data_IF_944077711292
#
_entry.id   IF_944077711292
#
_cell.length_a   1.000
_cell.length_b   1.000
_cell.length_c   1.000
_cell.angle_alpha   90.00
_cell.angle_beta   90.00
_cell.angle_gamma   90.00
#
_symmetry.space_group_name_H-M   'P 1'
#
loop_
_entity.id
_entity.type
_entity.pdbx_description
1 polymer ?
#
# COMPACT_ATOMS: atom_id res chain seq x y z
N UNK A 1 22.86 7.79 1.62
CA UNK A 1 21.98 8.06 1.00
C UNK A 1 21.23 9.82 1.56
N UNK A 2 20.97 10.58 0.45
CA UNK A 2 20.78 11.66 1.13
C UNK A 2 19.30 11.56 1.91
N UNK A 3 18.70 12.37 2.87
CA UNK A 3 17.63 12.46 3.29
C UNK A 3 16.55 12.37 2.30
N UNK A 4 15.81 11.18 2.47
CA UNK A 4 14.61 11.34 1.60
C UNK A 4 13.35 11.89 1.96
N UNK A 5 12.66 12.26 1.39
CA UNK A 5 11.69 13.88 1.97
C UNK A 5 10.08 12.80 2.67
N UNK A 6 10.30 11.47 2.17
CA UNK A 6 9.47 10.40 2.78
C UNK A 6 10.03 9.30 3.46
N UNK A 7 9.22 9.09 4.65
CA UNK A 7 9.52 7.91 6.01
C UNK A 7 9.60 6.40 5.08
N UNK A 8 8.98 6.00 4.20
CA UNK A 8 8.55 5.05 3.46
C UNK A 8 8.33 5.09 1.94
N UNK A 9 8.42 4.43 1.17
CA UNK A 9 8.72 4.34 0.04
C UNK A 9 8.00 2.63 -0.63
N UNK A 10 6.94 2.71 -1.11
CA UNK A 10 6.58 1.10 -1.14
C UNK A 10 6.46 1.13 -2.74
N UNK A 11 6.78 0.40 -3.65
CA UNK A 11 6.68 0.01 -5.01
C UNK A 11 6.24 -1.29 -5.30
N UNK A 12 5.36 -1.14 -6.68
CA UNK A 12 4.87 -2.63 -7.00
C UNK A 12 4.82 -2.55 -8.55
N UNK A 13 5.84 -3.99 -9.21
CA UNK A 13 5.38 -3.97 -10.50
C UNK A 13 4.15 -4.67 -11.09
N UNK A 14 3.85 -3.72 -12.31
CA UNK A 14 2.98 -4.35 -13.00
C UNK A 14 2.70 -5.96 -12.88
N UNK A 15 3.72 -6.96 -12.86
CA UNK A 15 3.45 -8.31 -12.85
C UNK A 15 3.21 -8.59 -11.37
N UNK A 16 3.22 -8.07 -10.02
CA UNK A 16 3.00 -7.81 -8.81
C UNK A 16 1.37 -7.62 -8.75
N UNK A 17 1.10 -6.60 -9.40
CA UNK A 17 -0.14 -5.98 -9.43
C UNK A 17 -1.23 -6.99 -10.02
N UNK A 18 -0.82 -7.28 -11.20
CA UNK A 18 -1.68 -8.37 -11.98
C UNK A 18 -1.70 -9.50 -11.23
N UNK A 19 -0.63 -10.13 -10.74
CA UNK A 19 -1.12 -11.50 -10.28
C UNK A 19 -2.26 -11.16 -8.69
N UNK A 20 -2.05 -9.86 -7.77
CA UNK A 20 -3.19 -9.86 -7.18
C UNK A 20 -4.77 -9.78 -7.75
N UNK A 21 -4.63 -8.95 -9.09
CA UNK A 21 -5.98 -8.66 -9.42
C UNK A 21 -6.61 -10.66 -10.71
N UNK A 22 -5.38 -10.91 -11.13
CA UNK A 22 -5.60 -12.59 -10.97
C UNK A 22 -6.09 -13.44 -10.25
N UNK A 23 -5.83 -12.99 -8.60
CA UNK A 23 -6.70 -14.02 -7.79
C UNK A 23 -8.00 -13.10 -6.96
N UNK A 24 -7.87 -12.00 -7.42
CA UNK A 24 -9.05 -11.42 -6.96
C UNK A 24 -10.37 -11.64 -7.87
N UNK A 25 -9.99 -12.08 -9.51
CA UNK A 25 -10.68 -12.52 -10.02
C UNK A 25 -11.08 -14.09 -9.80
N UNK A 26 -10.10 -14.73 -9.59
CA UNK A 26 -10.43 -16.44 -9.33
C UNK A 26 -11.36 -16.10 -8.07
N UNK A 27 -10.82 -15.96 -7.11
CA UNK A 27 -11.60 -16.31 -6.10
C UNK A 27 -12.99 -15.61 -5.46
N UNK A 28 -12.64 -14.01 -6.23
CA UNK A 28 -14.27 -13.35 -6.17
C UNK A 28 -14.61 -12.45 -7.38
N UNK A 29 -15.16 -13.72 -8.06
CA UNK A 29 -15.74 -13.53 -9.67
C UNK A 29 -16.67 -12.37 -9.80
N UNK A 30 -17.54 -12.69 -8.60
CA UNK A 30 -18.86 -12.07 -8.26
C UNK A 30 -18.92 -10.72 -8.04
N UNK A 31 -17.60 -9.97 -8.05
CA UNK A 31 -17.59 -8.42 -8.36
C UNK A 31 -17.03 -8.04 -9.33
N UNK A 32 -16.92 -8.84 -10.79
CA UNK A 32 -16.73 -8.66 -12.35
C UNK A 32 -17.97 -9.17 -12.87
N UNK A 33 -19.13 -9.62 -12.51
CA UNK A 33 -20.32 -9.47 -13.14
C UNK A 33 -21.57 -9.23 -12.21
N UNK A 34 -22.85 -8.68 -13.08
CA UNK A 34 -23.50 -8.31 -12.32
C UNK A 34 -24.39 -8.17 -13.30
N UNK A 35 -25.92 -7.66 -12.58
CA UNK A 35 -27.25 -6.80 -12.99
C UNK A 35 -27.85 -5.67 -11.87
N UNK A 36 -28.35 -4.77 -13.30
CA UNK A 36 -28.58 -3.74 -12.80
C UNK A 36 -29.78 -3.28 -12.85
N UNK A 37 -30.84 -2.63 -12.80
CA UNK A 37 -31.85 -1.67 -13.42
C UNK A 37 -31.62 -0.37 -13.44
N UNK A 38 -31.52 0.62 -14.88
CA UNK A 38 -31.29 1.85 -14.51
C UNK A 38 -31.81 2.54 -15.55
N UNK A 39 -32.76 3.92 -15.17
CA UNK A 39 -33.18 4.87 -16.07
C UNK A 39 -32.69 5.77 -16.66
N UNK A 40 -32.62 5.40 -18.21
CA UNK A 40 -31.97 6.61 -19.02
C UNK A 40 -32.95 6.88 -20.29
N UNK A 41 -32.81 8.86 -20.28
CA UNK A 41 -33.95 8.88 -20.54
C UNK A 41 -35.56 8.47 -19.87
N UNK A 42 -36.60 8.50 -20.42
CA UNK A 42 -37.64 8.16 -20.03
C UNK A 42 -38.12 6.43 -20.30
N UNK A 43 -36.35 5.39 -20.62
CA UNK A 43 -37.10 4.35 -20.65
C UNK A 43 -35.88 3.35 -19.49
N UNK A 44 -36.28 2.10 -19.00
CA UNK A 44 -35.53 1.63 -17.84
C UNK A 44 -34.97 0.43 -19.00
N UNK A 45 -33.70 0.16 -18.62
CA UNK A 45 -33.01 -0.57 -18.98
C UNK A 45 -32.65 -2.00 -17.87
N UNK A 46 -32.40 -3.17 -18.06
CA UNK A 46 -31.29 -4.06 -17.69
C UNK A 46 -30.02 -4.10 -18.08
N UNK A 47 -29.65 -3.40 -17.48
CA UNK A 47 -28.04 -3.43 -17.52
C UNK A 47 -27.23 -4.78 -16.95
N UNK A 48 -27.05 -5.83 -17.64
CA UNK A 48 -26.16 -7.24 -17.37
C UNK A 48 -24.23 -6.26 -17.89
N UNK A 49 -23.38 -6.88 -16.74
CA UNK A 49 -21.88 -6.73 -17.30
C UNK A 49 -21.25 -8.49 -16.77
N UNK A 50 -20.34 -8.40 -17.47
CA UNK A 50 -19.17 -9.91 -17.43
C UNK A 50 -17.98 -9.19 -17.71
N UNK A 51 -16.77 -8.93 -16.81
CA UNK A 51 -15.38 -9.51 -17.36
C UNK A 51 -15.42 -10.84 -17.13
N UNK A 52 -14.53 -11.48 -18.07
CA UNK A 52 -14.70 -12.87 -18.46
C UNK A 52 -13.31 -13.15 -17.75
N UNK A 53 -12.16 -12.65 -18.41
CA UNK A 53 -10.94 -12.37 -17.67
C UNK A 53 -10.52 -11.53 -16.77
N UNK A 54 -9.67 -11.84 -16.36
CA UNK A 54 -9.12 -11.22 -14.98
C UNK A 54 -8.32 -9.58 -15.80
N UNK A 55 -8.52 -8.72 -15.01
CA UNK A 55 -8.15 -7.07 -15.40
C UNK A 55 -6.64 -7.00 -15.36
N UNK A 56 -5.57 -6.14 -16.00
CA UNK A 56 -4.52 -5.93 -15.88
C UNK A 56 -3.95 -4.24 -15.66
N UNK A 57 -3.44 -4.17 -14.86
CA UNK A 57 -2.74 -2.82 -14.79
C UNK A 57 -1.84 -3.15 -15.76
N UNK A 58 -1.78 -1.47 -16.48
CA UNK A 58 -0.68 -1.13 -17.71
C UNK A 58 -0.36 0.29 -16.77
N UNK A 59 0.65 0.23 -16.07
CA UNK A 59 1.86 1.28 -15.93
C UNK A 59 2.49 2.30 -16.31
N UNK A 60 2.46 2.23 -18.02
CA UNK A 60 2.95 2.98 -18.78
C UNK A 60 2.71 4.38 -19.63
N UNK A 61 3.28 5.19 -20.50
CA UNK A 61 2.10 6.22 -21.14
C UNK A 61 1.03 5.79 -21.70
N UNK A 62 -0.03 6.73 -21.62
CA UNK A 62 -0.99 6.49 -22.23
C UNK A 62 -0.23 6.83 -23.64
N UNK A 63 -1.06 5.64 -24.43
CA UNK A 63 -1.14 5.15 -25.92
C UNK A 63 -1.39 6.46 -26.74
N UNK A 64 -0.53 7.25 -27.71
CA UNK A 64 -1.69 8.20 -28.27
C UNK A 64 -2.91 7.88 -28.92
N UNK A 65 -4.02 9.30 -28.87
CA UNK A 65 -4.94 9.31 -29.26
C UNK A 65 -6.03 8.83 -28.48
N UNK A 66 -5.74 7.66 -27.86
CA UNK A 66 -6.54 7.50 -26.17
C UNK A 66 -7.13 8.24 -25.37
N UNK A 67 -6.62 9.36 -25.31
CA UNK A 67 -7.19 9.74 -24.32
C UNK A 67 -8.55 11.18 -24.78
N UNK A 68 -8.21 11.17 -26.62
CA UNK A 68 -9.17 11.85 -27.27
C UNK A 68 -10.35 11.08 -27.49
N UNK A 69 -10.26 9.50 -28.02
CA UNK A 69 -11.35 8.77 -28.77
C UNK A 69 -11.87 8.46 -27.45
N UNK A 70 -11.48 8.05 -25.83
CA UNK A 70 -11.96 8.04 -24.77
C UNK A 70 -13.69 8.47 -24.43
N UNK A 71 -14.44 7.79 -23.87
CA UNK A 71 -15.74 8.36 -22.94
C UNK A 71 -15.31 8.85 -22.02
N UNK A 72 -15.30 10.10 -21.62
CA UNK A 72 -15.06 10.85 -20.67
C UNK A 72 -15.61 10.84 -18.93
N UNK A 73 -15.44 10.39 -18.16
CA UNK A 73 -16.15 10.47 -16.93
C UNK A 73 -16.68 12.23 -16.51
N UNK A 74 -18.04 12.65 -16.16
CA UNK A 74 -18.44 13.62 -16.03
C UNK A 74 -17.61 14.33 -14.93
N UNK A 75 -17.09 15.78 -15.01
CA UNK A 75 -16.10 16.56 -14.59
C UNK A 75 -14.41 15.59 -15.03
N UNK A 76 -14.19 14.75 -15.60
CA UNK A 76 -12.81 14.56 -16.26
C UNK A 76 -12.59 15.67 -17.23
N UNK A 77 -11.08 16.14 -16.84
CA UNK A 77 -10.33 17.35 -17.61
C UNK A 77 -10.42 16.96 -19.20
N UNK A 78 -10.03 18.01 -19.61
CA UNK A 78 -10.05 18.13 -20.80
C UNK A 78 -8.49 17.34 -21.41
N UNK A 79 -7.31 17.63 -20.76
CA UNK A 79 -6.58 16.69 -21.21
C UNK A 79 -6.36 15.80 -20.02
N UNK A 80 -5.50 14.60 -20.38
CA UNK A 80 -5.19 13.76 -19.46
C UNK A 80 -3.94 14.68 -17.87
N UNK A 81 -4.21 14.17 -17.05
CA UNK A 81 -3.30 14.44 -16.09
C UNK A 81 -1.94 13.85 -16.27
N UNK A 82 -0.96 15.02 -15.68
CA UNK A 82 0.52 15.08 -15.88
C UNK A 82 1.21 13.64 -15.15
N UNK A 83 0.56 13.20 -14.16
CA UNK A 83 0.99 12.23 -13.68
C UNK A 83 0.01 11.33 -12.95
N UNK A 84 0.13 10.54 -12.15
CA UNK A 84 -0.47 9.14 -11.19
C UNK A 84 -1.27 8.43 -12.71
N UNK A 85 -1.31 8.80 -14.05
CA UNK A 85 -2.62 8.16 -14.92
C UNK A 85 -1.45 6.86 -15.42
N UNK A 86 -2.47 5.82 -15.56
CA UNK A 86 -2.56 4.45 -15.63
C UNK A 86 -3.50 3.84 -16.19
N UNK A 87 -3.31 2.56 -16.72
CA UNK A 87 -5.02 1.99 -17.61
C UNK A 87 -4.85 0.45 -16.86
N UNK A 88 -6.09 0.45 -16.39
CA UNK A 88 -6.79 -0.43 -16.08
C UNK A 88 -7.44 -1.27 -17.43
N UNK A 89 -6.62 -2.37 -17.99
CA UNK A 89 -7.04 -3.25 -19.32
C UNK A 89 -8.22 -4.34 -18.49
N UNK A 90 -9.69 -4.45 -19.58
CA UNK A 90 -10.25 -5.20 -19.47
C UNK A 90 -10.31 -6.41 -20.29
N UNK A 91 -9.79 -6.78 -20.83
CA UNK A 91 -9.35 -7.34 -21.98
C UNK A 91 -10.70 -8.13 -22.65
N UNK A 92 -11.62 -8.79 -21.63
CA UNK A 92 -13.02 -9.44 -22.22
C UNK A 92 -13.86 -8.83 -21.43
N UNK A 93 -14.57 -7.60 -21.98
CA UNK A 93 -15.33 -7.18 -21.17
C UNK A 93 -16.80 -7.45 -21.69
N UNK A 94 -17.80 -7.40 -21.32
CA UNK A 94 -19.37 -8.05 -21.92
C UNK A 94 -20.30 -7.14 -21.31
N UNK A 95 -21.36 -6.40 -21.83
CA UNK A 95 -22.11 -5.95 -21.37
C UNK A 95 -23.42 -6.14 -22.41
N UNK A 96 -24.74 -6.26 -21.46
CA UNK A 96 -26.29 -6.26 -22.44
C UNK A 96 -26.84 -5.46 -21.72
N UNK A 97 -27.81 -4.56 -22.78
CA UNK A 97 -28.48 -3.98 -22.27
C UNK A 97 -30.08 -4.09 -22.57
N UNK A 98 -30.95 -4.32 -21.94
CA UNK A 98 -32.07 -5.02 -22.36
C UNK A 98 -33.25 -3.83 -21.98
N UNK A 99 -33.96 -3.27 -22.90
CA UNK A 99 -34.92 -2.87 -22.33
C UNK A 99 -36.07 -3.04 -21.77
N UNK A 100 -37.01 -2.19 -20.77
CA UNK A 100 -38.07 -2.95 -20.64
C UNK A 100 -39.36 -2.97 -20.97
N UNK A 101 -38.97 -1.71 -22.46
CA UNK A 101 -40.05 -1.25 -24.00
C UNK A 101 -39.14 -2.68 -24.49
N UNK A 102 -40.25 -3.39 -24.92
CA UNK A 102 -39.87 -4.94 -25.95
C UNK A 102 -40.20 -3.79 -27.64
N UNK A 103 -39.98 -2.65 -27.77
CA UNK A 103 -40.30 -2.03 -29.11
C UNK A 103 -38.91 -1.28 -29.22
N UNK A 104 -37.75 -1.26 -27.97
CA UNK A 104 -36.44 -0.60 -28.23
C UNK A 104 -35.45 -2.48 -28.51
N UNK A 105 -34.43 -1.54 -29.51
CA UNK A 105 -33.34 -2.80 -29.35
C UNK A 105 -32.85 -2.99 -28.23
N UNK A 106 -32.22 -4.39 -28.04
CA UNK A 106 -31.63 -4.88 -26.85
C UNK A 106 -30.02 -4.21 -27.61
N UNK A 107 -29.13 -3.57 -26.65
CA UNK A 107 -27.54 -3.40 -26.73
C UNK A 107 -26.84 -4.66 -25.96
N UNK A 108 -26.13 -4.80 -26.75
CA UNK A 108 -24.86 -5.96 -26.72
C UNK A 108 -23.36 -5.62 -27.07
N UNK A 109 -22.70 -5.85 -26.24
CA UNK A 109 -21.08 -5.71 -26.65
C UNK A 109 -19.96 -6.63 -25.67
N UNK A 110 -19.13 -7.04 -26.46
CA UNK A 110 -18.19 -7.93 -25.47
C UNK A 110 -16.50 -7.60 -27.02
N UNK A 111 -15.72 -7.08 -25.93
CA UNK A 111 -14.10 -6.97 -26.35
C UNK A 111 -13.34 -6.19 -25.09
N UNK A 112 -12.06 -5.82 -26.09
CA UNK A 112 -11.13 -5.12 -24.65
C UNK A 112 -11.62 -3.77 -24.73
N UNK A 113 -11.68 -3.81 -23.19
CA UNK A 113 -12.09 -1.95 -22.38
C UNK A 113 -10.83 -1.72 -22.18
N UNK A 114 -10.57 -0.44 -21.36
CA UNK A 114 -9.48 -0.01 -20.59
C UNK A 114 -9.99 1.34 -19.91
N UNK A 115 -10.16 1.20 -18.92
CA UNK A 115 -10.42 2.26 -17.92
C UNK A 115 -8.92 3.40 -17.70
N UNK A 116 -9.10 4.20 -18.14
CA UNK A 116 -7.87 5.12 -17.70
C UNK A 116 -8.46 6.15 -16.33
N UNK A 117 -7.35 5.83 -15.56
CA UNK A 117 -7.08 5.76 -14.30
C UNK A 117 -6.36 6.64 -13.51
N UNK A 118 -6.15 7.54 -12.74
CA UNK A 118 -5.29 8.40 -11.53
C UNK A 118 -5.12 7.91 -10.91
N UNK A 119 -3.89 7.77 -9.92
CA UNK A 119 -3.49 7.85 -8.93
C UNK A 119 -3.39 8.54 -8.13
N UNK A 120 -3.51 9.05 -6.95
CA UNK A 120 -3.41 10.15 -6.00
C UNK A 120 -3.82 9.93 -4.99
N UNK A 121 -2.75 10.81 -4.27
CA UNK A 121 -3.27 11.29 -2.20
C UNK A 121 -4.17 12.50 -2.59
N UNK A 122 -5.23 11.99 -1.51
CA UNK A 122 -6.20 12.34 -0.98
C UNK A 122 -6.82 12.61 0.41
N UNK A 123 -6.77 13.53 1.29
CA UNK A 123 -6.65 13.11 2.77
C UNK A 123 -5.95 12.37 3.53
N UNK A 124 -4.74 11.94 2.80
CA UNK A 124 -4.06 11.43 3.23
C UNK A 124 -4.11 9.58 3.31
N UNK A 125 -4.79 9.27 1.86
CA UNK A 125 -5.66 7.87 1.28
C UNK A 125 -5.07 7.94 -0.10
N UNK A 126 -4.80 6.93 -0.24
CA UNK A 126 -4.27 6.62 -1.76
C UNK A 126 -5.87 6.61 -2.22
N UNK A 127 -5.97 7.23 -3.39
CA UNK A 127 -7.46 7.46 -4.12
C UNK A 127 -7.34 7.20 -5.48
N UNK A 128 -8.14 6.29 -5.97
CA UNK A 128 -8.28 6.02 -7.09
C UNK A 128 -8.86 6.13 -8.20
N UNK A 129 -8.80 7.38 -9.22
CA UNK A 129 -10.00 8.18 -9.90
C UNK A 129 -10.11 7.69 -11.16
N UNK A 130 -11.39 6.48 -11.33
CA UNK A 130 -11.55 6.37 -13.10
C UNK A 130 -11.62 7.98 -14.04
N UNK A 131 -11.32 8.02 -14.95
CA UNK A 131 -11.44 9.45 -15.48
C UNK A 131 -12.18 8.96 -17.03
N UNK A 132 -11.96 8.23 -17.71
CA UNK A 132 -12.03 7.65 -19.59
C UNK A 132 -12.29 6.39 -19.52
N UNK A 133 -12.87 5.85 -20.00
CA UNK A 133 -13.29 4.91 -20.65
C UNK A 133 -13.00 4.59 -21.99
N UNK A 134 -12.11 3.82 -22.98
CA UNK A 134 -11.71 3.48 -24.01
C UNK A 134 -12.15 2.14 -24.12
N UNK A 135 -12.61 2.22 -25.84
CA UNK A 135 -13.30 0.72 -26.21
C UNK A 135 -12.36 0.32 -27.50
N UNK A 136 -12.11 -1.00 -27.65
CA UNK A 136 -11.34 -1.30 -29.15
C UNK A 136 -12.34 -1.29 -30.25
N UNK A 137 -13.26 -1.38 -29.70
CA UNK A 137 -14.24 -1.57 -31.07
C UNK A 137 -15.66 -0.95 -30.19
N UNK A 138 -15.85 0.44 -30.42
CA UNK A 138 -16.81 1.60 -30.14
C UNK A 138 -17.67 1.42 -30.93
N UNK A 139 -18.96 1.52 -30.56
CA UNK A 139 -20.45 1.49 -31.25
C UNK A 139 -20.26 2.23 -32.65
N UNK A 140 -20.75 2.09 -33.37
CA UNK A 140 -20.72 3.29 -34.83
C UNK A 140 -22.16 3.89 -34.91
N UNK A 141 -23.66 3.21 -34.53
CA UNK A 141 -24.69 3.70 -34.49
C UNK A 141 -24.66 4.68 -33.51
N UNK A 142 -25.17 6.01 -33.59
CA UNK A 142 -25.31 7.15 -33.18
C UNK A 142 -26.12 6.70 -31.89
N UNK A 143 -27.17 6.41 -31.69
CA UNK A 143 -27.89 5.83 -30.65
C UNK A 143 -27.74 5.00 -29.71
N UNK A 144 -26.58 4.22 -30.17
CA UNK A 144 -26.08 3.23 -29.45
C UNK A 144 -24.98 3.80 -29.08
N UNK A 145 -24.54 4.94 -29.44
CA UNK A 145 -23.24 5.33 -28.84
C UNK A 145 -23.77 6.34 -27.58
N UNK A 146 -24.64 6.65 -27.87
CA UNK A 146 -25.43 7.56 -26.77
C UNK A 146 -26.10 6.62 -25.65
N UNK A 147 -26.53 5.47 -25.61
CA UNK A 147 -26.87 4.57 -24.77
C UNK A 147 -25.60 3.68 -24.12
N UNK A 148 -24.75 3.79 -24.84
CA UNK A 148 -23.46 3.23 -24.19
C UNK A 148 -22.50 4.40 -23.54
N UNK A 149 -22.43 5.14 -23.45
CA UNK A 149 -22.32 6.85 -22.81
C UNK A 149 -22.79 7.23 -21.69
N UNK A 150 -24.35 6.91 -21.50
CA UNK A 150 -25.39 7.32 -20.68
C UNK A 150 -25.35 5.63 -19.54
N UNK A 151 -25.19 4.42 -20.00
CA UNK A 151 -25.67 3.25 -19.08
C UNK A 151 -24.27 2.70 -19.02
N UNK A 152 -23.56 2.36 -19.72
CA UNK A 152 -22.55 1.46 -19.80
C UNK A 152 -21.01 2.01 -19.18
N UNK A 153 -20.63 3.04 -20.17
CA UNK A 153 -19.50 3.94 -19.33
C UNK A 153 -19.62 4.34 -17.89
N UNK A 154 -20.60 4.91 -17.33
CA UNK A 154 -20.76 4.91 -15.77
C UNK A 154 -20.42 3.88 -15.02
N UNK A 155 -20.88 2.66 -15.64
CA UNK A 155 -21.32 1.26 -14.84
C UNK A 155 -19.87 0.70 -15.05
N UNK A 156 -18.68 0.59 -15.96
CA UNK A 156 -17.51 0.27 -15.84
C UNK A 156 -16.71 0.95 -15.53
N UNK A 157 -16.94 2.46 -15.33
CA UNK A 157 -15.93 3.79 -14.32
C UNK A 157 -15.96 3.00 -12.54
N UNK A 158 -17.47 3.03 -12.42
CA UNK A 158 -17.88 2.47 -10.92
C UNK A 158 -16.67 1.30 -10.66
N UNK A 159 -16.98 0.10 -11.52
CA UNK A 159 -16.31 -0.91 -11.00
C UNK A 159 -14.90 -0.90 -11.18
N UNK A 160 -14.22 -0.02 -12.11
CA UNK A 160 -12.88 0.02 -12.09
C UNK A 160 -12.49 1.24 -10.95
N UNK A 161 -13.49 1.73 -10.38
CA UNK A 161 -13.43 2.68 -8.99
C UNK A 161 -12.97 1.95 -7.74
N UNK A 162 -14.26 1.05 -7.44
CA UNK A 162 -14.38 0.29 -7.03
C UNK A 162 -13.35 -0.95 -6.57
N UNK A 163 -13.14 -1.41 -7.89
CA UNK A 163 -11.62 -2.46 -7.25
C UNK A 163 -10.73 -1.97 -6.87
N UNK A 164 -10.81 -0.48 -7.05
CA UNK A 164 -9.21 -0.30 -6.47
C UNK A 164 -9.37 1.11 -4.96
N UNK A 165 -10.58 1.16 -5.04
CA UNK A 165 -11.10 1.82 -3.54
C UNK A 165 -10.54 1.19 -2.10
N UNK A 166 -10.15 1.98 -1.56
CA UNK A 166 -10.03 1.44 0.36
C UNK A 166 -8.37 0.72 0.88
N UNK A 167 -7.74 1.05 -0.39
CA UNK A 167 -6.65 0.97 0.43
C UNK A 167 -5.75 1.67 1.21
N UNK A 168 -6.01 1.60 2.22
CA UNK A 168 -5.25 1.95 3.57
C UNK A 168 -3.91 1.21 3.55
N UNK A 169 -3.39 2.04 4.34
CA UNK A 169 -2.04 1.66 4.92
C UNK A 169 -2.26 1.05 6.09
N UNK A 170 -2.47 0.00 6.88
CA UNK A 170 -2.95 -0.27 7.76
C UNK A 170 -1.54 0.10 8.86
N UNK A 171 -1.84 0.91 10.00
CA UNK A 171 -1.45 1.44 11.38
C UNK A 171 -0.36 -0.48 11.67
N UNK A 172 0.59 -0.49 11.91
CA UNK A 172 1.61 -1.55 12.02
C UNK A 172 1.65 -1.17 13.84
N UNK A 173 2.00 -2.46 14.66
CA UNK A 173 2.89 -2.13 16.10
C UNK A 173 3.82 -2.81 15.70
N UNK A 174 4.67 -2.12 15.45
CA UNK A 174 6.18 -2.85 15.39
C UNK A 174 6.99 -2.53 16.75
N UNK A 175 7.83 -3.58 17.55
CA UNK A 175 8.17 -3.13 18.59
C UNK A 175 7.91 -2.72 19.89
N UNK A 176 6.70 -2.78 20.21
CA UNK A 176 5.58 -1.94 20.92
C UNK A 176 5.23 -0.78 20.90
N UNK A 177 5.88 -0.09 19.60
CA UNK A 177 4.86 1.35 18.80
C UNK A 177 4.26 0.83 18.04
N UNK A 178 3.03 1.81 18.13
CA UNK A 178 2.21 2.14 16.77
C UNK A 178 2.77 3.32 15.58
N UNK A 179 3.02 2.32 14.66
CA UNK A 179 3.65 3.45 13.43
C UNK A 179 2.92 3.97 12.66
N UNK A 180 2.07 4.73 12.46
CA UNK A 180 1.15 5.09 11.46
C UNK A 180 2.15 6.08 10.17
N UNK A 181 2.15 5.73 9.21
CA UNK A 181 2.23 6.05 8.06
C UNK A 181 0.78 6.14 7.41
N UNK A 182 1.20 7.76 6.88
CA UNK A 182 0.52 8.58 5.91
C UNK A 182 0.68 8.30 4.55
N UNK A 183 0.02 7.87 3.67
CA UNK A 183 0.06 8.26 2.35
C UNK A 183 0.46 10.03 1.90
N UNK A 184 1.60 10.54 1.17
CA UNK A 184 1.68 11.14 0.86
C UNK A 184 2.19 12.16 -0.64
N UNK A 185 2.91 11.29 -0.92
CA UNK A 185 2.85 10.87 -2.94
C UNK A 185 2.23 9.79 -3.43
N UNK A 186 1.81 9.77 -4.58
CA UNK A 186 2.05 8.45 -5.25
C UNK A 186 2.27 8.90 -6.94
N UNK A 187 3.37 7.66 -7.29
CA UNK A 187 4.03 7.79 -8.34
C UNK A 187 3.75 6.57 -9.11
N UNK A 188 3.15 6.75 -10.80
CA UNK A 188 3.19 5.73 -11.78
C UNK A 188 4.66 5.96 -13.00
N UNK A 189 5.05 5.29 -12.50
CA UNK A 189 6.82 5.44 -13.53
C UNK A 189 6.78 4.61 -14.58
N UNK A 190 5.94 4.55 -15.06
CA UNK A 190 6.09 3.07 -16.27
C UNK A 190 6.59 1.85 -15.88
N UNK A 191 7.06 1.91 -14.76
CA UNK A 191 7.33 0.47 -14.70
C UNK A 191 6.72 -0.22 -12.93
N UNK A 192 6.45 0.84 -12.28
CA UNK A 192 6.22 0.90 -11.00
C UNK A 192 5.18 1.85 -10.81
N UNK A 193 3.77 1.08 -9.51
CA UNK A 193 3.31 2.14 -8.72
C UNK A 193 3.93 2.48 -7.40
N UNK A 194 4.32 3.54 -7.32
CA UNK A 194 5.01 3.78 -6.20
C UNK A 194 3.94 4.72 -4.89
N UNK A 195 4.24 4.45 -3.93
CA UNK A 195 3.30 5.31 -2.91
C UNK A 195 4.33 5.37 -1.92
N UNK A 196 4.47 6.83 -1.67
CA UNK A 196 5.75 7.09 -0.95
C UNK A 196 4.71 7.85 0.61
N UNK A 197 5.09 7.48 2.05
CA UNK A 197 4.04 7.69 3.11
C UNK A 197 4.90 8.69 4.24
N UNK A 198 4.74 9.46 4.54
CA UNK A 198 5.22 10.11 5.89
C UNK A 198 4.48 9.37 7.40
N UNK A 199 5.31 9.58 8.02
CA UNK A 199 5.00 9.24 9.84
C UNK A 199 5.00 10.28 10.68
N UNK A 200 5.39 9.75 11.98
CA UNK A 200 5.75 10.80 12.81
C UNK A 200 6.81 11.67 12.57
N UNK A 201 7.61 11.14 12.20
CA UNK A 201 8.89 11.84 11.59
C UNK A 201 8.04 12.77 10.29
N UNK A 202 8.16 14.12 11.03
CA UNK A 202 7.72 15.54 10.04
C UNK A 202 8.52 15.72 8.64
N UNK A 203 9.27 14.50 7.86
CA UNK A 203 9.89 14.82 6.68
C UNK A 203 8.85 15.47 6.18
N UNK A 204 9.18 16.66 5.37
CA UNK A 204 8.51 17.26 3.99
C UNK A 204 8.29 16.38 3.40
N UNK A 205 7.20 15.52 2.95
CA UNK A 205 7.00 15.10 2.03
C UNK A 205 7.60 15.89 0.59
N UNK A 206 8.82 15.55 -0.14
CA UNK A 206 8.90 15.94 -1.15
C UNK A 206 7.52 15.93 -2.49
N UNK A 207 8.08 17.60 -3.36
CA UNK A 207 7.07 17.62 -4.15
C UNK A 207 6.77 17.09 -5.08
N UNK A 208 7.48 15.86 -5.61
CA UNK A 208 7.33 14.94 -6.27
C UNK A 208 8.74 13.86 -6.68
N UNK A 209 7.86 12.31 -7.31
CA UNK A 209 8.91 11.40 -7.11
C UNK A 209 9.52 10.78 -8.44
N UNK A 210 9.35 11.91 -9.34
CA UNK A 210 9.91 11.65 -10.67
C UNK A 210 11.42 12.04 -10.78
N UNK A 211 12.04 10.66 -11.65
CA UNK A 211 12.84 10.86 -11.63
C UNK A 211 14.08 10.18 -10.69
N UNK A 212 12.75 9.55 -9.68
CA UNK A 212 13.93 8.61 -8.68
C UNK A 212 14.07 7.09 -9.37
N UNK A 213 15.31 6.49 -9.38
CA UNK A 213 15.41 5.03 -9.54
C UNK A 213 14.91 4.33 -8.49
N UNK A 214 13.99 3.42 -8.89
CA UNK A 214 13.63 2.04 -7.94
C UNK A 214 14.18 1.05 -8.42
N UNK A 215 14.10 0.61 -7.02
CA UNK A 215 14.98 -0.75 -7.32
C UNK A 215 14.01 -2.02 -8.20
N UNK A 216 14.95 -2.86 -8.88
CA UNK A 216 14.68 -3.58 -9.83
C UNK A 216 13.96 -4.58 -9.24
N UNK A 217 12.58 -5.03 -8.60
CA UNK A 217 12.50 -5.48 -7.63
C UNK A 217 10.88 -5.57 -7.82
N UNK A 218 9.87 -6.98 -7.72
CA UNK A 218 8.41 -6.86 -7.91
C UNK A 218 7.54 -6.04 -7.53
N UNK A 219 8.06 -6.08 -5.77
CA UNK A 219 7.76 -5.55 -4.59
C UNK A 219 8.65 -4.91 -3.93
N UNK A 220 8.95 -3.96 -3.63
CA UNK A 220 10.03 -2.88 -2.69
C UNK A 220 9.00 -2.57 -1.73
N UNK A 221 10.44 -1.86 -0.49
CA UNK A 221 9.69 -1.24 0.78
C UNK A 221 11.08 -0.42 0.94
N UNK A 222 11.18 0.71 0.86
CA UNK A 222 12.52 1.60 1.06
C UNK A 222 12.34 2.79 2.40
N UNK A 223 12.98 2.51 3.69
CA UNK A 223 12.83 3.47 4.44
C UNK A 223 13.61 4.30 4.83
N UNK A 224 13.42 5.96 4.89
CA UNK A 224 14.43 6.63 5.33
C UNK A 224 15.37 6.24 6.39
N UNK A 225 16.36 7.19 6.64
CA UNK A 225 17.21 6.79 7.39
C UNK A 225 16.76 6.89 8.87
N UNK A 226 16.36 7.96 9.05
CA UNK A 226 15.72 8.60 10.21
C UNK A 226 14.23 7.74 10.50
N UNK A 227 13.84 7.31 9.92
CA UNK A 227 12.47 6.21 9.93
C UNK A 227 13.30 4.74 10.52
N UNK A 228 14.12 4.81 9.89
CA UNK A 228 14.76 2.71 10.09
C UNK A 228 15.42 3.43 11.67
N UNK A 229 16.31 4.84 11.60
CA UNK A 229 16.85 5.24 12.91
C UNK A 229 16.11 4.89 14.02
N UNK A 230 15.18 5.30 13.58
CA UNK A 230 13.38 5.56 15.38
C UNK A 230 12.82 4.01 15.40
N UNK A 231 12.74 3.19 14.17
CA UNK A 231 12.50 1.90 14.68
C UNK A 231 13.42 1.22 15.15
N UNK A 232 14.67 1.42 14.86
CA UNK A 232 16.11 0.62 15.44
C UNK A 232 15.99 1.31 17.13
N UNK A 233 15.11 2.24 17.66
CA UNK A 233 15.54 2.78 19.12
C UNK A 233 13.90 2.04 19.02
N UNK A 234 12.93 2.11 18.72
CA UNK A 234 11.88 1.30 19.27
C UNK A 234 11.91 -0.16 19.71
N UNK A 235 12.49 -0.78 18.94
CA UNK A 235 13.27 -2.11 18.77
C UNK A 235 14.31 -2.46 20.21
N UNK A 236 15.15 -0.91 20.60
CA UNK A 236 15.81 -1.17 21.87
C UNK A 236 15.59 -1.09 23.08
N UNK A 237 14.82 -0.04 22.94
CA UNK A 237 13.38 0.43 23.80
C UNK A 237 12.57 -0.14 24.37
N UNK A 238 12.37 -1.26 23.87
CA UNK A 238 11.59 -2.25 24.12
C UNK A 238 12.17 -3.46 25.56
N UNK A 239 13.82 -3.43 25.55
CA UNK A 239 14.51 -3.85 26.23
C UNK A 239 14.87 -3.39 27.57
N UNK A 240 14.49 -2.16 27.02
CA UNK A 240 14.79 -1.18 28.11
C UNK A 240 14.12 -1.37 29.71
N UNK A 241 15.15 -1.86 30.99
CA UNK A 241 15.00 -1.89 32.26
C UNK A 241 14.18 -3.90 32.18
N UNK A 242 14.80 -4.56 30.99
CA UNK A 242 14.95 -5.69 31.37
C UNK A 242 15.50 -6.50 31.37
N UNK A 243 15.73 -8.01 32.04
CA UNK A 243 17.10 -8.44 32.07
C UNK A 243 17.25 -8.95 30.47
N UNK A 244 18.52 -8.61 30.20
CA UNK A 244 18.95 -9.32 28.67
C UNK A 244 20.07 -10.67 29.25
N UNK A 245 20.36 -11.00 31.02
CA UNK A 245 20.88 -12.21 31.00
C UNK A 245 20.29 -12.13 32.29
N UNK A 246 20.32 -12.78 32.60
CA UNK A 246 19.68 -13.37 34.27
C UNK A 246 20.05 -15.01 34.12
N UNK A 247 21.15 -15.27 34.85
CA UNK A 247 21.91 -16.73 35.26
C UNK A 247 22.39 -17.26 36.55
N UNK A 248 22.31 -17.90 37.19
CA UNK A 248 22.57 -18.66 38.33
C UNK A 248 24.04 -19.34 37.62
N UNK A 249 24.58 -19.55 38.92
CA UNK A 249 26.27 -20.52 38.84
C UNK A 249 26.14 -20.95 39.88
N UNK A 250 26.46 -22.50 40.48
CA UNK A 250 26.81 -22.87 40.88
C UNK A 250 26.25 -23.94 41.63
N UNK A 251 26.16 -24.30 43.02
CA UNK A 251 25.60 -25.76 43.51
C UNK A 251 24.77 -25.54 45.04
N UNK A 252 24.11 -26.60 45.57
CA UNK A 252 23.57 -26.64 47.13
C UNK A 252 24.25 -26.10 47.93
N UNK A 253 25.47 -25.73 47.96
CA UNK A 253 26.51 -24.97 48.96
C UNK A 253 26.42 -23.61 49.13
N UNK A 254 26.64 -22.88 47.46
CA UNK A 254 27.05 -21.38 46.75
C UNK A 254 26.19 -21.54 45.25
N UNK A 255 25.22 -20.42 45.46
CA UNK A 255 24.44 -19.88 44.10
C UNK A 255 24.98 -18.75 43.96
N UNK A 256 25.19 -18.32 42.80
CA UNK A 256 25.80 -16.83 42.42
C UNK A 256 24.48 -16.45 41.48
N UNK A 257 23.75 -15.47 41.71
CA UNK A 257 22.74 -14.90 40.80
C UNK A 257 23.42 -13.87 39.97
N UNK A 258 23.54 -13.84 38.82
CA UNK A 258 23.85 -12.74 37.95
C UNK A 258 23.03 -12.01 37.08
N UNK A 259 22.83 -10.72 37.05
CA UNK A 259 21.44 -10.18 36.45
C UNK A 259 22.50 -8.86 35.37
N UNK A 260 21.78 -8.98 34.50
CA UNK A 260 22.25 -7.76 33.17
C UNK A 260 21.03 -7.15 33.16
N UNK A 261 20.90 -5.49 33.16
CA UNK A 261 19.30 -5.33 32.80
C UNK A 261 20.21 -3.64 31.81
N UNK A 262 19.46 -4.05 30.83
CA UNK A 262 19.85 -2.95 29.72
C UNK A 262 19.15 -1.67 30.34
N UNK A 263 19.77 -0.31 30.77
CA UNK A 263 19.49 1.03 30.99
C UNK A 263 18.69 1.77 30.32
N UNK A 264 19.58 1.75 29.53
CA UNK A 264 19.54 2.92 27.61
C UNK A 264 20.47 2.68 26.80
N UNK A 265 19.84 3.12 25.77
CA UNK A 265 20.49 3.13 24.77
C UNK A 265 20.74 4.70 24.15
N UNK A 266 21.96 5.60 23.77
CA UNK A 266 21.95 6.74 23.59
C UNK A 266 22.70 6.90 22.25
N UNK A 267 22.88 7.94 21.38
CA UNK A 267 23.39 7.96 19.87
C UNK A 267 23.27 6.72 19.05
N UNK A 268 22.55 6.44 19.25
CA UNK A 268 22.01 5.55 18.29
C UNK A 268 22.08 5.77 16.40
N UNK A 269 23.11 5.62 15.84
CA UNK A 269 22.65 5.95 14.76
C UNK A 269 22.98 5.21 13.37
N UNK A 270 22.64 5.18 12.24
CA UNK A 270 23.01 4.13 11.34
C UNK A 270 24.03 4.24 10.37
N UNK A 271 25.01 3.36 9.74
CA UNK A 271 25.97 4.02 9.03
C UNK A 271 25.72 4.63 7.70
N UNK A 272 26.43 5.75 7.79
CA UNK A 272 25.86 6.90 6.35
C UNK A 272 26.14 6.18 4.89
N UNK A 273 27.00 4.47 4.77
CA UNK A 273 27.12 3.67 3.44
C UNK A 273 26.68 2.73 3.75
N UNK A 274 26.09 2.30 4.55
CA UNK A 274 25.89 0.49 5.21
C UNK A 274 24.13 0.96 6.32
N UNK A 275 22.94 0.78 5.97
CA UNK A 275 21.72 1.62 6.64
C UNK A 275 21.73 -0.21 7.76
N UNK A 276 22.14 -1.34 7.16
CA UNK A 276 22.21 -2.35 7.88
C UNK A 276 22.88 -2.70 9.52
N UNK A 277 24.16 -1.36 9.20
CA UNK A 277 24.89 -1.36 10.24
C UNK A 277 24.46 -0.37 11.53
N UNK A 278 24.24 -0.07 12.55
CA UNK A 278 24.01 0.94 13.45
C UNK A 278 25.31 0.68 14.42
N UNK A 279 25.53 2.03 14.92
CA UNK A 279 26.02 2.08 16.35
C UNK A 279 25.58 2.90 18.04
N UNK A 280 25.95 2.57 18.89
CA UNK A 280 25.31 3.38 19.74
C UNK A 280 25.90 3.54 21.38
N UNK A 281 25.86 3.83 22.11
CA UNK A 281 26.15 3.73 23.38
C UNK A 281 25.02 3.25 23.68
N UNK A 282 25.71 2.13 25.24
CA UNK A 282 24.99 0.91 25.74
C UNK A 282 25.34 1.16 26.80
N UNK A 283 24.35 1.46 28.48
CA UNK A 283 24.20 1.56 28.92
C UNK A 283 24.02 0.05 30.07
N UNK A 284 24.62 -0.69 30.89
CA UNK A 284 24.30 -1.87 31.47
C UNK A 284 24.39 -1.71 32.73
N UNK A 285 23.21 -1.63 33.67
CA UNK A 285 23.02 -2.17 35.15
C UNK A 285 23.77 -3.60 35.24
N UNK A 286 24.55 -3.97 36.16
CA UNK A 286 24.81 -5.56 36.63
C UNK A 286 24.60 -5.34 38.00
N UNK A 287 24.21 -6.16 38.50
CA UNK A 287 23.62 -7.05 39.98
C UNK A 287 24.44 -8.19 39.81
N UNK A 288 24.79 -8.68 41.59
CA UNK A 288 25.55 -10.19 41.19
C UNK A 288 24.66 -10.25 42.59
N UNK A 289 23.95 -11.79 43.33
CA UNK A 289 23.81 -11.71 44.12
C UNK A 289 24.52 -13.64 44.61
N UNK A 290 24.97 -13.58 45.97
CA UNK A 290 25.81 -14.60 46.07
C UNK A 290 24.64 -14.98 47.29
N UNK A 291 24.33 -16.35 47.69
CA UNK A 291 23.76 -17.22 48.53
C UNK A 291 24.10 -18.45 48.92
N UNK A 292 25.25 -18.33 50.29
CA UNK A 292 25.91 -19.41 51.29
C UNK A 292 25.49 -19.83 51.79
N UNK A 293 25.07 -21.47 51.45
CA UNK A 293 24.02 -22.14 52.63
C UNK A 293 23.14 -23.07 51.56
N UNK A 294 22.92 -24.19 52.10
CA UNK A 294 21.63 -25.09 52.22
C UNK A 294 20.57 -24.25 52.01
N UNK A 295 19.36 -24.47 51.06
CA UNK A 295 18.42 -23.46 50.60
C UNK A 295 17.33 -22.79 51.55
N UNK A 296 17.46 -23.17 52.70
CA UNK A 296 16.99 -22.78 54.29
C UNK A 296 17.73 -22.29 55.35
N UNK A 297 19.39 -21.53 54.81
CA UNK A 297 19.72 -21.11 56.00
C UNK A 297 19.89 -19.00 55.97
N UNK A 298 20.24 -18.63 56.65
CA UNK A 298 19.50 -17.08 57.18
C UNK A 298 20.71 -16.16 56.57
N UNK A 299 21.83 -16.33 55.92
CA UNK A 299 22.87 -15.49 55.33
C UNK A 299 22.66 -15.27 53.96
N UNK A 300 22.00 -14.39 53.49
CA UNK A 300 22.44 -13.73 51.72
C UNK A 300 23.51 -12.30 52.30
N UNK A 301 24.35 -12.49 51.25
CA UNK A 301 24.85 -11.11 51.22
C UNK A 301 24.57 -10.34 50.02
N UNK A 302 23.91 -9.49 49.84
CA UNK A 302 23.60 -8.62 49.02
C UNK A 302 24.64 -7.46 48.78
N UNK A 303 24.81 -6.87 48.01
CA UNK A 303 26.06 -6.01 46.89
C UNK A 303 25.47 -4.71 46.34
N UNK A 304 25.83 -3.44 47.13
CA UNK A 304 25.03 -2.17 46.32
C UNK A 304 25.33 -2.14 45.02
N UNK A 305 24.07 -1.07 44.49
CA UNK A 305 24.48 -0.98 42.87
C UNK A 305 25.30 -0.04 42.82
N UNK A 306 26.25 -0.71 41.79
CA UNK A 306 27.25 0.73 41.02
C UNK A 306 26.23 1.19 39.86
N UNK A 307 25.60 2.74 39.75
CA UNK A 307 25.13 3.39 38.80
C UNK A 307 26.66 3.57 37.93
N UNK A 308 27.15 3.25 36.84
CA UNK A 308 27.28 4.01 36.16
C UNK A 308 26.61 4.11 34.35
#
# INVERSE_FOLDING_TARGET
MADTGYDLAVGFTPKALNSGLGKLHQQHGAIFKGRERRAFMTVTYTLEWNVAEAPRLVLGPLPEGRWKDAYKAKGAPESPPATGVFLLDLPKAGFKATPDDKSLRSLQGEGQVQAICQAFVENKTLTIRPLALWFASPPTDPSDVRAVKGLVVPKILSIAGGLLTGLRIPTQELFGRKITLEPALVDVSGTHLVLAATGDVKALAPDSLAGTKWPDRPVFALGSRTFLQKLLRAGVDQYRGKDIFNKNFGNDIANVTVKVVLKFVEDLTLDPADPTRGTGAVGLDFSADLKVGPENGPCSFIKAGSGL
#
